data_IF_030195086386
#
_entry.id   IF_030195086386
#
_cell.length_a   1.000
_cell.length_b   1.000
_cell.length_c   1.000
_cell.angle_alpha   90.00
_cell.angle_beta   90.00
_cell.angle_gamma   90.00
#
_symmetry.space_group_name_H-M   'P 1'
#
loop_
_entity.id
_entity.type
_entity.pdbx_description
1 polymer ?
#
# COMPACT_ATOMS: atom_id res chain seq x y z
N UNK A 1 -8.80 -45.25 36.94
CA UNK A 1 -8.83 -45.27 35.84
C UNK A 1 -9.48 -45.17 35.86
N UNK A 2 -9.86 -44.91 34.97
CA UNK A 2 -10.62 -44.16 34.16
C UNK A 2 -10.69 -42.87 33.95
N UNK A 3 -10.17 -42.26 34.49
CA UNK A 3 -10.53 -41.27 33.98
C UNK A 3 -9.93 -40.77 33.31
N UNK A 4 -8.56 -41.14 32.70
CA UNK A 4 -8.16 -40.29 31.39
C UNK A 4 -9.20 -40.25 30.18
N UNK A 5 -9.60 -40.28 30.25
CA UNK A 5 -10.31 -39.89 28.49
C UNK A 5 -10.86 -38.69 28.45
N UNK A 6 -11.00 -37.56 29.10
CA UNK A 6 -11.33 -36.81 28.99
C UNK A 6 -10.44 -35.76 28.36
N UNK A 7 -9.70 -35.59 28.34
CA UNK A 7 -8.60 -34.71 28.49
C UNK A 7 -8.42 -34.66 26.80
N UNK A 8 -8.76 -35.40 26.08
CA UNK A 8 -8.61 -35.52 24.54
C UNK A 8 -9.44 -34.85 23.92
N UNK A 9 -10.40 -34.47 24.63
CA UNK A 9 -11.77 -33.59 23.98
C UNK A 9 -10.69 -32.07 24.04
N UNK A 10 -10.38 -31.83 24.84
CA UNK A 10 -9.96 -30.77 24.81
C UNK A 10 -9.29 -30.41 23.49
N UNK A 11 -8.47 -31.13 23.31
CA UNK A 11 -7.51 -30.31 22.33
C UNK A 11 -8.05 -30.27 21.38
N UNK A 12 -9.34 -30.90 21.11
CA UNK A 12 -9.85 -30.91 19.44
C UNK A 12 -10.26 -29.21 19.97
N UNK A 13 -10.89 -28.55 20.56
CA UNK A 13 -11.56 -27.67 20.49
C UNK A 13 -10.47 -26.50 19.97
N UNK A 14 -9.67 -26.33 20.86
CA UNK A 14 -8.34 -25.46 20.68
C UNK A 14 -8.23 -25.47 19.28
N UNK A 15 -8.15 -26.34 18.42
CA UNK A 15 -8.05 -26.38 17.06
C UNK A 15 -9.29 -25.47 16.54
N UNK A 16 -10.35 -25.91 16.67
CA UNK A 16 -10.95 -24.95 15.88
C UNK A 16 -11.03 -23.10 16.01
N UNK A 17 -10.75 -22.99 16.75
CA UNK A 17 -10.58 -21.97 17.39
C UNK A 17 -9.62 -21.11 16.67
N UNK A 18 -8.91 -21.48 15.76
CA UNK A 18 -8.03 -20.91 14.94
C UNK A 18 -8.43 -20.02 13.66
N UNK A 19 -9.11 -21.44 13.04
CA UNK A 19 -9.27 -21.52 11.57
C UNK A 19 -10.42 -20.30 11.47
N UNK A 20 -10.96 -19.39 12.63
CA UNK A 20 -11.83 -18.71 12.48
C UNK A 20 -10.96 -17.19 11.91
N UNK A 21 -9.81 -17.22 12.48
CA UNK A 21 -9.27 -16.27 12.73
C UNK A 21 -8.68 -15.68 10.89
N UNK A 22 -8.32 -16.84 10.28
CA UNK A 22 -7.66 -16.68 9.13
C UNK A 22 -8.21 -16.01 8.20
N UNK A 23 -9.30 -15.91 7.99
CA UNK A 23 -10.74 -15.19 7.19
C UNK A 23 -10.00 -13.45 7.43
N UNK A 24 -9.39 -12.59 7.98
CA UNK A 24 -9.54 -11.46 8.09
C UNK A 24 -8.26 -11.07 7.23
N UNK A 25 -8.50 -10.40 5.73
CA UNK A 25 -7.78 -10.23 5.32
C UNK A 25 -7.58 -8.89 5.09
N UNK A 26 -6.37 -8.62 4.98
CA UNK A 26 -5.51 -7.76 5.52
C UNK A 26 -6.20 -6.46 4.39
N UNK A 27 -6.47 -5.49 4.95
CA UNK A 27 -6.82 -4.74 3.72
C UNK A 27 -6.07 -3.55 3.42
N UNK A 28 -5.15 -3.48 3.80
CA UNK A 28 -4.01 -3.33 2.92
C UNK A 28 -2.60 -3.55 2.77
N UNK A 29 -1.66 -3.60 1.56
CA UNK A 29 -0.59 -4.02 1.24
C UNK A 29 0.06 -3.06 0.64
N UNK A 30 1.89 -3.39 0.74
CA UNK A 30 2.43 -2.50 0.29
C UNK A 30 2.77 -2.92 -1.23
N UNK A 31 2.52 -2.21 -2.03
CA UNK A 31 2.44 -2.28 -3.44
C UNK A 31 4.24 -2.20 -4.14
N UNK A 32 4.79 -1.52 -3.17
CA UNK A 32 6.39 -1.00 -3.54
C UNK A 32 7.01 0.31 -2.86
N UNK A 33 8.25 0.34 -2.96
CA UNK A 33 9.04 1.31 -2.79
C UNK A 33 9.67 2.04 -3.36
N UNK A 34 9.88 3.15 -3.09
CA UNK A 34 11.40 4.16 -4.46
C UNK A 34 11.77 5.07 -3.97
N UNK A 35 12.73 5.03 -3.58
CA UNK A 35 13.88 5.97 -3.33
C UNK A 35 14.23 7.17 -4.24
N UNK A 36 13.61 8.30 -3.47
CA UNK A 36 13.47 9.05 -4.49
C UNK A 36 14.62 9.84 -5.05
N UNK A 37 14.85 9.87 -6.44
CA UNK A 37 15.98 10.01 -7.08
C UNK A 37 15.62 11.44 -7.70
N UNK A 38 17.12 12.72 -6.77
CA UNK A 38 16.71 14.21 -6.57
C UNK A 38 17.25 14.46 -7.84
N UNK A 39 17.49 13.62 -8.94
CA UNK A 39 17.68 14.29 -10.21
C UNK A 39 16.90 14.00 -11.01
N UNK A 40 15.59 13.41 -10.69
CA UNK A 40 14.59 13.66 -11.75
C UNK A 40 13.53 13.99 -10.71
N UNK A 41 12.40 14.19 -11.36
CA UNK A 41 11.12 14.83 -11.16
C UNK A 41 9.93 13.79 -10.79
N UNK A 42 10.05 12.69 -11.06
CA UNK A 42 8.87 11.83 -11.68
C UNK A 42 9.83 10.43 -11.34
N UNK A 43 8.68 9.13 -10.87
CA UNK A 43 9.04 7.99 -10.84
C UNK A 43 7.78 7.01 -10.98
N UNK A 44 7.96 5.53 -10.88
CA UNK A 44 6.84 4.87 -11.21
C UNK A 44 7.04 3.52 -10.50
N UNK A 45 5.70 3.04 -9.95
CA UNK A 45 5.74 2.09 -8.95
C UNK A 45 5.27 0.79 -10.35
N UNK A 46 5.72 -0.36 -10.90
CA UNK A 46 4.59 -1.47 -11.38
C UNK A 46 3.78 -2.11 -10.49
N UNK A 47 2.74 -2.19 -11.11
CA UNK A 47 1.39 -3.02 -9.74
C UNK A 47 1.29 -4.04 -10.89
N UNK A 48 1.81 -5.27 -10.90
CA UNK A 48 1.39 -6.46 -11.75
C UNK A 48 -0.65 -6.90 -11.19
N UNK A 49 -0.50 -7.63 -11.96
CA UNK A 49 -2.12 -8.11 -12.06
C UNK A 49 -2.37 -9.09 -10.90
N UNK A 50 -1.07 -10.18 -10.72
CA UNK A 50 -1.11 -10.50 -9.50
C UNK A 50 -0.96 -10.28 -7.89
N UNK A 51 -1.59 -8.89 -8.50
CA UNK A 51 -1.62 -8.20 -6.83
C UNK A 51 -3.39 -8.25 -6.45
N UNK A 52 -3.94 -8.54 -7.42
CA UNK A 52 -5.44 -8.19 -7.49
C UNK A 52 -6.48 -6.50 -7.52
N UNK A 53 -7.41 -6.73 -7.13
CA UNK A 53 -8.01 -5.46 -7.42
C UNK A 53 -7.71 -4.51 -6.12
N UNK A 54 -8.11 -3.31 -6.50
CA UNK A 54 -7.88 -2.47 -5.02
C UNK A 54 -9.13 -1.73 -5.46
N UNK A 55 -9.31 -0.88 -4.22
CA UNK A 55 -10.40 0.60 -3.74
C UNK A 55 -9.74 1.66 -4.03
N UNK A 56 -8.54 1.51 -3.24
CA UNK A 56 -8.09 2.26 -2.23
C UNK A 56 -6.37 2.67 -2.47
N UNK A 57 -5.86 3.71 -2.71
CA UNK A 57 -4.33 3.64 -2.43
C UNK A 57 -4.31 4.79 -1.75
N UNK A 58 -2.80 4.19 -0.83
CA UNK A 58 -2.22 5.50 0.25
C UNK A 58 -0.54 5.65 -0.60
N UNK A 59 -0.08 6.48 0.18
CA UNK A 59 0.94 6.92 0.07
C UNK A 59 2.24 7.02 1.58
N UNK A 60 3.09 6.37 1.71
CA UNK A 60 3.79 6.93 3.11
C UNK A 60 5.31 7.37 2.92
N UNK A 61 5.63 8.01 3.51
CA UNK A 61 7.15 8.54 3.14
C UNK A 61 7.92 8.47 3.78
N UNK A 62 9.30 7.64 4.17
CA UNK A 62 10.22 7.41 4.79
C UNK A 62 11.63 8.52 4.42
N UNK A 63 12.17 8.42 5.55
CA UNK A 63 13.44 8.70 5.74
C UNK A 63 13.88 10.57 5.17
N UNK A 64 13.38 10.55 4.62
CA UNK A 64 13.17 11.99 4.10
C UNK A 64 12.08 13.09 3.83
N UNK A 65 12.01 13.84 3.75
CA UNK A 65 10.44 14.92 3.26
C UNK A 65 10.61 14.96 1.47
N UNK A 66 9.43 14.78 1.15
CA UNK A 66 9.61 14.57 -0.55
C UNK A 66 8.26 15.29 -0.57
N UNK A 67 8.02 16.33 -1.78
CA UNK A 67 7.06 17.48 -1.63
C UNK A 67 6.53 16.96 -3.26
N UNK A 68 5.44 15.89 -2.94
CA UNK A 68 4.42 15.28 -4.13
C UNK A 68 3.85 16.19 -4.55
N UNK A 69 3.21 16.01 -5.92
CA UNK A 69 2.82 17.32 -6.20
C UNK A 69 1.75 16.43 -6.74
N UNK A 70 1.42 15.67 -7.72
CA UNK A 70 0.45 14.22 -7.77
C UNK A 70 0.79 13.09 -8.04
N UNK A 71 -0.12 12.16 -8.85
CA UNK A 71 0.31 10.86 -8.69
C UNK A 71 -1.11 10.23 -10.05
N UNK A 72 -0.23 9.61 -10.91
CA UNK A 72 -0.98 9.15 -12.10
C UNK A 72 -1.37 7.53 -11.61
N UNK A 73 -2.32 7.10 -11.99
CA UNK A 73 -2.91 5.99 -12.07
C UNK A 73 -2.88 5.27 -12.65
N UNK A 74 -2.15 3.89 -13.63
CA UNK A 74 -2.71 3.61 -15.09
C UNK A 74 -3.40 2.29 -14.49
N UNK A 75 -4.43 2.09 -15.11
CA UNK A 75 -5.08 1.10 -14.86
C UNK A 75 -5.52 -0.05 -15.95
N UNK A 76 -5.13 -1.43 -15.64
CA UNK A 76 -5.63 -2.50 -16.65
C UNK A 76 -6.16 -2.25 -17.87
N UNK A 77 -7.48 -1.66 -17.59
CA UNK A 77 -8.27 -1.43 -19.09
C UNK A 77 -7.68 -0.38 -19.81
N UNK A 78 -6.12 0.29 -19.25
CA UNK A 78 -5.86 1.52 -19.96
C UNK A 78 -6.47 2.39 -19.60
N UNK A 79 -6.95 2.71 -18.96
CA UNK A 79 -7.74 3.83 -18.49
C UNK A 79 -6.25 4.98 -17.41
N UNK A 80 -6.29 6.28 -17.33
CA UNK A 80 -5.56 6.60 -16.38
C UNK A 80 -6.12 7.86 -15.52
N UNK A 81 -6.17 7.87 -14.16
CA UNK A 81 -6.29 8.86 -13.67
C UNK A 81 -5.34 9.76 -12.68
N UNK A 82 -5.61 10.86 -12.58
CA UNK A 82 -4.58 11.35 -11.89
C UNK A 82 -5.00 12.45 -10.79
N UNK A 83 -4.63 12.40 -9.90
CA UNK A 83 -4.89 12.61 -8.59
C UNK A 83 -3.61 14.19 -7.92
N UNK A 84 -4.53 14.75 -7.37
CA UNK A 84 -3.43 15.83 -6.96
C UNK A 84 -3.38 16.00 -5.69
N UNK A 85 -1.81 16.17 -4.78
CA UNK A 85 -1.22 15.65 -3.77
C UNK A 85 -1.26 17.27 -2.85
N UNK A 86 -0.31 17.85 -3.80
CA UNK A 86 0.32 19.24 -3.18
C UNK A 86 1.12 18.90 -2.23
N UNK A 87 1.68 18.51 -1.43
CA UNK A 87 2.06 18.49 0.00
C UNK A 87 3.21 18.44 0.16
N UNK A 88 3.82 18.61 0.72
CA UNK A 88 5.36 18.39 1.09
C UNK A 88 5.23 17.44 2.55
N UNK A 89 5.59 16.13 2.13
CA UNK A 89 5.23 15.12 3.71
C UNK A 89 6.82 14.71 3.99
N UNK A 90 6.22 15.10 5.35
CA UNK A 90 7.76 14.82 5.85
C UNK A 90 8.06 13.27 6.08
N UNK A 91 9.28 13.42 6.80
CA UNK A 91 9.92 11.74 6.73
C UNK A 91 8.79 11.00 8.26
N UNK A 92 8.08 10.12 8.07
CA UNK A 92 7.18 9.24 8.77
C UNK A 92 5.57 9.76 8.38
N UNK A 93 5.48 10.50 7.27
CA UNK A 93 4.03 11.01 7.08
C UNK A 93 3.26 10.08 6.25
N UNK A 94 1.84 10.34 6.33
CA UNK A 94 1.29 9.99 5.05
C UNK A 94 0.24 10.56 4.22
N UNK A 95 0.00 9.86 2.94
CA UNK A 95 -1.31 11.01 2.48
C UNK A 95 -2.51 10.42 2.77
N UNK A 96 -3.16 11.18 2.59
CA UNK A 96 -5.04 10.81 2.33
C UNK A 96 -5.20 9.72 1.58
N UNK A 97 -6.16 8.91 1.92
CA UNK A 97 -6.74 7.78 1.17
C UNK A 97 -7.24 8.29 -0.15
N UNK A 98 -6.56 7.70 -1.14
CA UNK A 98 -7.35 8.23 -2.44
C UNK A 98 -7.94 6.95 -2.63
N UNK A 99 -9.56 7.46 -3.02
CA UNK A 99 -10.11 5.99 -3.45
C UNK A 99 -10.47 5.99 -4.84
N UNK A 100 -10.01 4.80 -5.34
CA UNK A 100 -10.06 4.93 -6.58
C UNK A 100 -11.71 4.78 -7.37
N UNK A 101 -11.39 5.17 -8.42
CA UNK A 101 -13.07 5.42 -9.33
C UNK A 101 -13.26 3.92 -9.62
N UNK A 102 -14.56 3.64 -9.71
CA UNK A 102 -15.39 2.30 -10.14
C UNK A 102 -14.92 1.03 -8.92
N UNK A 103 -14.74 1.89 -7.95
CA UNK A 103 -14.75 0.58 -6.64
C UNK A 103 -13.33 -0.10 -7.20
N UNK A 104 -13.43 -1.61 -7.27
CA UNK A 104 -12.34 -2.37 -6.80
C UNK A 104 -11.64 -2.67 -8.49
N UNK A 105 -10.32 -2.18 -8.50
CA UNK A 105 -9.84 -2.03 -9.97
C UNK A 105 -8.44 -2.72 -9.98
N UNK A 106 -7.97 -2.89 -10.98
CA UNK A 106 -6.62 -3.77 -11.32
C UNK A 106 -6.08 -2.26 -11.56
N UNK A 107 -4.58 -2.12 -10.95
CA UNK A 107 -3.72 -1.15 -11.40
C UNK A 107 -2.82 -1.78 -11.57
N UNK A 108 -2.26 -1.10 -12.92
CA UNK A 108 -0.94 -1.70 -14.09
C UNK A 108 0.00 -0.80 -13.48
N UNK A 109 0.22 0.75 -12.85
CA UNK A 109 1.36 1.46 -12.68
C UNK A 109 0.72 2.25 -11.98
N UNK A 110 1.60 3.29 -10.95
CA UNK A 110 1.36 4.58 -10.68
C UNK A 110 2.96 5.11 -10.63
N UNK A 111 2.42 6.24 -10.80
CA UNK A 111 3.15 7.14 -11.55
C UNK A 111 3.32 8.54 -10.43
N UNK A 112 5.04 9.10 -9.79
CA UNK A 112 4.84 9.59 -8.83
C UNK A 112 5.75 11.12 -9.48
N UNK A 113 4.98 12.76 -9.53
CA UNK A 113 5.64 13.39 -9.67
C UNK A 113 5.42 14.44 -8.43
N UNK A 114 7.16 14.69 -8.22
CA UNK A 114 7.13 15.38 -7.09
C UNK A 114 8.44 16.29 -7.61
N UNK A 115 8.55 17.06 -6.27
CA UNK A 115 9.69 18.83 -6.56
C UNK A 115 10.77 17.77 -6.14
N UNK A 116 12.00 18.37 -6.53
CA UNK A 116 13.32 17.82 -6.22
C UNK A 116 14.08 19.35 -5.13
N UNK A 117 12.97 19.96 -4.76
CA UNK A 117 13.96 21.44 -3.86
C UNK A 117 14.05 20.57 -2.96
N UNK A 118 14.22 20.05 -2.32
CA UNK A 118 14.07 19.53 -0.93
C UNK A 118 15.34 18.92 -0.88
N UNK A 119 16.92 20.04 -1.01
CA UNK A 119 18.07 19.26 -0.89
C UNK A 119 18.52 18.66 0.34
N UNK A 120 18.21 18.85 1.37
CA UNK A 120 18.39 19.07 2.42
C UNK A 120 19.65 17.12 2.80
N UNK A 121 18.21 16.31 3.18
CA UNK A 121 18.92 14.80 3.46
C UNK A 121 18.87 14.12 2.07
N UNK A 122 18.09 14.29 0.94
CA UNK A 122 18.16 13.56 -0.07
C UNK A 122 18.12 12.15 0.08
N UNK A 123 17.13 11.43 1.09
CA UNK A 123 16.98 10.44 1.47
C UNK A 123 15.24 9.71 1.49
N UNK A 124 14.84 10.24 0.99
CA UNK A 124 13.07 10.07 0.72
C UNK A 124 13.32 8.98 -0.13
N UNK A 125 12.09 8.26 0.74
CA UNK A 125 11.55 6.84 0.29
C UNK A 125 10.04 6.84 0.06
N UNK A 126 9.44 6.57 -1.09
CA UNK A 126 7.83 6.77 -0.98
C UNK A 126 7.34 5.12 -0.97
N UNK A 127 6.63 4.77 -0.32
CA UNK A 127 5.90 3.21 -0.58
C UNK A 127 4.65 3.70 -0.92
N UNK A 128 4.14 3.12 -1.73
CA UNK A 128 3.12 3.13 -2.03
C UNK A 128 2.07 1.60 -1.67
N UNK A 129 0.99 1.63 -0.82
CA UNK A 129 0.03 0.90 -0.47
C UNK A 129 -1.74 1.16 -0.78
N UNK A 130 -1.94 -0.45 -1.35
CA UNK A 130 -3.28 -0.38 -1.49
C UNK A 130 -4.01 -1.25 -0.88
N UNK A 131 -5.29 -0.89 -1.10
CA UNK A 131 -6.64 -1.20 -0.07
C UNK A 131 -7.40 -1.92 -1.19
N UNK A 132 -7.44 -3.44 -0.62
CA UNK A 132 -7.79 -4.20 -1.22
C UNK A 132 -9.76 -4.02 -1.34
#
# INVERSE_FOLDING_TARGET
MKIKLFFAAFAALAAMSFTTLSNNARPWELLGARKVNYALDHDEILVTRAEGLFTGLQLKVKRGPVNMHRIVVHFGNGEKEEFELRENFRAGSESRVIDLPGNKRVIKKVDFLYDTKNLANRKGVVELWGRH
#
